data_IF_132678628086
#
_entry.id   IF_132678628086
#
_cell.length_a   1.000
_cell.length_b   1.000
_cell.length_c   1.000
_cell.angle_alpha   90.00
_cell.angle_beta   90.00
_cell.angle_gamma   90.00
#
_symmetry.space_group_name_H-M   'P 1'
#
loop_
_entity.id
_entity.type
_entity.pdbx_description
1 polymer ?
#
# COMPACT_ATOMS: atom_id res chain seq x y z
N UNK A 1 -0.78 -15.43 19.03
CA UNK A 1 -1.67 -14.78 18.88
C UNK A 1 -1.52 -14.27 17.89
N UNK A 2 -2.79 -13.77 16.91
CA UNK A 2 -2.85 -13.37 15.62
C UNK A 2 -2.78 -11.99 15.77
N UNK A 3 -2.36 -11.29 14.50
CA UNK A 3 -2.02 -9.54 14.25
C UNK A 3 -3.22 -9.76 13.21
N UNK A 4 -4.01 -8.74 13.25
CA UNK A 4 -5.22 -8.08 12.16
C UNK A 4 -4.32 -6.86 11.30
N UNK A 5 -4.09 -7.32 10.06
CA UNK A 5 -3.85 -5.92 9.58
C UNK A 5 -5.06 -5.10 8.33
N UNK A 6 -4.91 -4.33 7.98
CA UNK A 6 -5.74 -3.42 7.26
C UNK A 6 -4.73 -2.35 6.28
N UNK A 7 -5.45 -2.50 4.94
CA UNK A 7 -4.53 -1.57 3.91
C UNK A 7 -5.87 -0.68 3.40
N UNK A 8 -5.88 0.72 3.58
CA UNK A 8 -7.04 1.73 2.94
C UNK A 8 -6.24 2.05 2.22
N UNK A 9 -6.97 2.55 0.77
CA UNK A 9 -6.54 3.25 -0.18
C UNK A 9 -7.40 4.46 -0.70
N UNK A 10 -6.98 5.91 -0.39
CA UNK A 10 -7.46 7.43 -0.74
C UNK A 10 -7.02 7.65 -2.08
N UNK A 11 -7.94 7.65 -3.29
CA UNK A 11 -7.79 7.96 -4.16
C UNK A 11 -8.76 9.64 -4.37
N UNK A 12 -8.49 10.11 -5.40
CA UNK A 12 -8.98 11.51 -5.52
C UNK A 12 -10.62 11.76 -4.99
N UNK A 13 -11.43 10.71 -5.64
CA UNK A 13 -12.56 11.14 -5.35
C UNK A 13 -13.21 10.01 -4.58
N UNK A 14 -12.52 8.74 -3.66
CA UNK A 14 -12.96 7.65 -2.29
C UNK A 14 -11.49 7.36 -1.64
N UNK A 15 -11.89 6.93 -0.81
CA UNK A 15 -11.44 6.09 0.23
C UNK A 15 -11.91 4.74 0.56
N UNK A 16 -10.97 3.86 -0.01
CA UNK A 16 -11.58 2.53 0.26
C UNK A 16 -10.52 1.46 0.63
N UNK A 17 -11.49 1.01 2.07
CA UNK A 17 -10.27 0.06 2.68
C UNK A 17 -10.20 -0.97 1.70
N UNK A 18 -9.10 -1.22 0.81
CA UNK A 18 -8.46 -2.10 -0.20
C UNK A 18 -8.59 -3.74 0.12
N UNK A 19 -7.83 -3.92 1.16
CA UNK A 19 -7.46 -5.13 1.66
C UNK A 19 -7.60 -5.56 3.59
N UNK A 20 -7.99 -6.55 4.01
CA UNK A 20 -7.57 -6.88 5.38
C UNK A 20 -7.03 -7.92 5.62
N UNK A 21 -6.66 -8.61 7.06
CA UNK A 21 -6.30 -9.97 6.81
C UNK A 21 -5.81 -9.90 8.24
N UNK A 22 -5.38 -11.39 8.77
CA UNK A 22 -4.46 -11.58 10.04
C UNK A 22 -3.06 -12.21 9.45
N UNK A 23 -2.23 -12.38 10.02
CA UNK A 23 -0.85 -13.14 10.48
C UNK A 23 -0.24 -13.23 11.78
N UNK A 24 0.58 -14.28 11.65
CA UNK A 24 0.82 -14.97 13.37
C UNK A 24 1.41 -14.02 14.01
N UNK A 25 2.17 -13.05 13.44
CA UNK A 25 2.83 -12.06 14.33
C UNK A 25 2.93 -10.97 13.37
N UNK A 26 3.69 -9.89 13.93
CA UNK A 26 3.68 -8.27 13.77
C UNK A 26 4.08 -8.37 12.29
N UNK A 27 5.44 -8.71 12.23
CA UNK A 27 7.00 -9.18 10.98
C UNK A 27 5.76 -9.66 9.99
N UNK A 28 5.12 -10.67 10.18
CA UNK A 28 3.82 -11.35 8.94
C UNK A 28 3.22 -10.69 8.52
N UNK A 29 2.83 -10.29 9.37
CA UNK A 29 1.29 -8.52 9.37
C UNK A 29 1.65 -7.96 8.43
N UNK A 30 3.28 -7.04 8.51
CA UNK A 30 3.69 -6.28 7.74
C UNK A 30 4.44 -6.51 6.10
N UNK A 31 4.52 -7.67 6.26
CA UNK A 31 5.20 -8.67 4.81
C UNK A 31 3.82 -9.08 4.25
N UNK A 32 2.74 -9.22 4.82
CA UNK A 32 1.62 -9.16 4.19
C UNK A 32 0.94 -7.66 3.50
N UNK A 33 0.99 -6.61 4.08
CA UNK A 33 0.58 -5.69 4.09
C UNK A 33 1.73 -4.60 2.89
N UNK A 34 2.97 -5.24 3.02
CA UNK A 34 3.93 -5.15 1.70
C UNK A 34 3.17 -5.16 0.20
N UNK A 35 3.12 -6.80 0.86
CA UNK A 35 2.19 -7.52 -0.98
C UNK A 35 1.24 -7.01 -1.63
N UNK A 36 0.35 -6.61 -0.33
CA UNK A 36 -1.40 -6.24 -0.43
C UNK A 36 -0.81 -4.40 -1.27
N UNK A 37 -0.32 -4.09 -0.61
CA UNK A 37 0.02 -2.52 -0.87
C UNK A 37 0.54 -2.84 -2.39
N UNK A 38 1.47 -3.46 -2.75
CA UNK A 38 2.06 -3.64 -4.03
C UNK A 38 1.11 -4.16 -4.99
N UNK A 39 -0.17 -4.58 -5.00
CA UNK A 39 -1.12 -5.69 -5.45
C UNK A 39 -1.98 -4.38 -6.12
N UNK A 40 -2.10 -3.27 -4.83
CA UNK A 40 -3.13 -2.04 -5.06
C UNK A 40 -2.16 -1.30 -5.68
N UNK A 41 -0.83 -0.74 -6.16
CA UNK A 41 -0.18 -0.45 -6.89
C UNK A 41 -0.40 -0.70 -8.08
N UNK A 42 -0.52 -1.86 -8.78
CA UNK A 42 -0.59 -2.60 -9.90
C UNK A 42 -1.58 -2.48 -10.54
N UNK A 43 -2.92 -2.46 -9.42
CA UNK A 43 -4.18 -2.51 -9.75
C UNK A 43 -4.63 -1.02 -10.31
N UNK A 44 -3.88 -0.18 -9.58
CA UNK A 44 -3.94 1.85 -9.93
C UNK A 44 -3.26 1.89 -11.04
N UNK A 45 -2.09 1.36 -11.21
CA UNK A 45 -1.48 1.23 -13.16
C UNK A 45 -2.49 1.32 -13.82
N UNK A 46 -2.51 -0.09 -13.54
CA UNK A 46 -3.82 -1.09 -14.67
C UNK A 46 -5.24 0.04 -15.04
N UNK A 47 -5.49 0.58 -14.17
CA UNK A 47 -6.91 1.71 -14.28
C UNK A 47 -6.42 2.62 -14.89
N UNK A 48 -5.02 3.05 -14.77
CA UNK A 48 -4.72 4.60 -15.14
C UNK A 48 -5.43 5.61 -14.08
N UNK A 49 -5.45 4.99 -12.32
CA UNK A 49 -5.88 5.74 -11.37
C UNK A 49 -4.87 7.46 -11.36
N UNK A 50 -5.49 8.10 -10.51
CA UNK A 50 -5.02 9.32 -9.70
C UNK A 50 -3.85 9.16 -8.72
N UNK A 51 -3.36 9.43 -8.45
CA UNK A 51 -2.37 9.47 -7.48
C UNK A 51 -2.61 9.18 -6.21
N UNK A 52 -2.59 7.90 -5.48
CA UNK A 52 -3.37 7.31 -4.63
C UNK A 52 -2.48 7.26 -2.74
N UNK A 53 -2.90 7.68 -1.52
CA UNK A 53 -2.68 7.84 -0.87
C UNK A 53 -3.10 5.81 -0.18
N UNK A 54 -1.87 5.56 0.68
CA UNK A 54 -1.90 4.20 0.63
C UNK A 54 -1.59 4.23 2.64
N UNK A 55 -2.59 3.75 3.23
CA UNK A 55 -2.29 3.81 4.68
C UNK A 55 -2.49 2.06 5.02
N UNK A 56 -1.48 1.42 5.63
CA UNK A 56 -1.14 0.42 6.29
C UNK A 56 -0.84 0.50 7.36
N UNK A 57 -2.02 -0.78 8.28
CA UNK A 57 -2.16 -0.64 9.46
C UNK A 57 -1.90 -2.24 10.12
N UNK A 58 -1.17 -2.17 11.41
CA UNK A 58 -1.18 -3.80 11.79
C UNK A 58 -1.32 -3.86 13.34
N UNK A 59 -2.10 -4.49 13.62
CA UNK A 59 -3.05 -4.34 15.71
C UNK A 59 -3.80 -3.02 15.85
N UNK A 60 -4.13 -2.77 14.71
CA UNK A 60 -4.93 -1.28 14.45
C UNK A 60 -4.18 -0.11 14.28
N UNK A 61 -2.36 0.02 14.49
CA UNK A 61 -1.73 1.19 14.47
C UNK A 61 -1.12 1.04 12.81
N UNK A 62 -0.27 2.59 12.43
CA UNK A 62 0.23 2.76 11.79
C UNK A 62 1.38 2.23 11.33
N UNK A 63 1.95 1.62 10.47
CA UNK A 63 2.39 0.99 9.88
C UNK A 63 3.65 1.55 9.22
N UNK A 64 2.82 2.24 8.10
CA UNK A 64 3.36 2.87 7.01
C UNK A 64 2.27 4.25 6.74
N UNK A 65 2.88 4.84 6.18
CA UNK A 65 1.72 6.22 4.89
C UNK A 65 2.54 6.65 4.22
N UNK A 66 1.88 5.72 2.55
CA UNK A 66 2.67 5.86 0.87
C UNK A 66 1.67 6.70 0.51
N UNK A 67 2.31 7.82 0.04
CA UNK A 67 1.88 8.45 -1.23
C UNK A 67 2.04 8.16 -2.81
N UNK A 68 1.56 7.74 -3.81
CA UNK A 68 2.36 8.01 -4.83
C UNK A 68 2.57 9.62 -5.30
N UNK A 69 3.82 10.13 -5.73
CA UNK A 69 4.28 10.67 -6.68
C UNK A 69 3.71 11.19 -7.84
N UNK A 70 4.46 11.80 -8.61
CA UNK A 70 4.24 11.96 -10.17
C UNK A 70 5.61 11.89 -10.77
N UNK A 71 5.66 11.33 -12.08
CA UNK A 71 6.57 11.82 -12.95
C UNK A 71 6.96 12.91 -13.65
N UNK A 72 8.12 13.10 -14.52
CA UNK A 72 8.13 14.43 -15.20
C UNK A 72 7.19 15.00 -16.12
N UNK A 73 6.34 13.84 -16.63
CA UNK A 73 5.11 14.41 -17.31
C UNK A 73 3.75 14.61 -16.15
N UNK A 74 3.65 14.30 -15.29
CA UNK A 74 3.04 15.09 -13.86
C UNK A 74 1.97 13.64 -14.01
N UNK A 75 2.25 12.77 -14.72
CA UNK A 75 1.63 11.11 -14.66
C UNK A 75 1.78 10.70 -13.20
N UNK A 76 1.44 9.95 -12.47
CA UNK A 76 0.85 8.92 -11.37
C UNK A 76 1.79 8.34 -11.53
N UNK A 77 3.33 8.36 -10.52
CA UNK A 77 4.41 7.76 -10.76
C UNK A 77 4.86 6.03 -9.90
N UNK A 78 3.95 5.23 -10.60
CA UNK A 78 3.23 3.92 -10.10
C UNK A 78 4.95 2.82 -9.98
N UNK A 79 5.79 3.14 -10.44
CA UNK A 79 7.30 2.56 -11.02
C UNK A 79 8.38 2.69 -9.62
N UNK A 80 7.99 3.76 -9.91
CA UNK A 80 9.06 4.09 -8.62
C UNK A 80 8.03 3.89 -6.51
N UNK A 81 7.17 4.42 -7.05
CA UNK A 81 6.18 4.26 -6.11
C UNK A 81 6.62 2.27 -5.90
N UNK A 82 6.00 1.52 -6.14
CA UNK A 82 6.49 -0.31 -6.48
C UNK A 82 7.78 -0.41 -5.96
N UNK A 83 8.97 0.18 -6.75
CA UNK A 83 9.64 0.03 -6.00
C UNK A 83 10.75 0.25 -4.41
N UNK A 84 9.93 1.41 -4.43
CA UNK A 84 10.28 1.68 -2.69
C UNK A 84 9.19 0.73 -1.90
N UNK A 85 8.40 0.28 -2.00
CA UNK A 85 7.56 -0.83 -1.58
C UNK A 85 8.62 -2.55 -1.75
N UNK A 86 9.06 -2.86 -2.61
CA UNK A 86 10.15 -3.62 -2.94
C UNK A 86 11.40 -3.74 -1.60
N UNK A 87 11.86 -2.47 -2.03
CA UNK A 87 13.17 -2.10 -0.79
C UNK A 87 12.62 -2.19 0.66
N UNK A 88 11.37 -1.93 0.96
CA UNK A 88 11.00 -2.36 1.99
C UNK A 88 10.93 -3.25 2.64
N UNK A 89 10.30 -4.06 1.87
CA UNK A 89 10.34 -5.33 1.80
C UNK A 89 11.37 -6.48 1.77
N UNK A 90 12.66 -6.28 1.06
CA UNK A 90 13.78 -6.75 1.49
C UNK A 90 14.55 -5.82 2.40
N UNK A 91 13.97 -5.28 3.58
CA UNK A 91 14.70 -5.04 4.86
C UNK A 91 14.69 -5.62 5.94
#
# INVERSE_FOLDING_TARGET
>A
MTVAWSLTVTGCDRTATAATGCAEDRDGAVTALLAATHDAIAAAAMSAAGAARYELRAAGELVALIRTGVDEDGSPDYASTSALIQRIAAT
#
